data_IF_595668375379
#
_entry.id   IF_595668375379
#
_cell.length_a   1.000
_cell.length_b   1.000
_cell.length_c   1.000
_cell.angle_alpha   90.00
_cell.angle_beta   90.00
_cell.angle_gamma   90.00
#
_symmetry.space_group_name_H-M   'P 1'
#
loop_
_entity.id
_entity.type
_entity.pdbx_description
1 polymer ?
#
# COMPACT_ATOMS: atom_id res chain seq x y z
N UNK A 1 -17.09 -2.95 -11.91
CA UNK A 1 -16.30 -1.61 -11.99
C UNK A 1 -14.83 -2.03 -11.69
N UNK A 2 -14.26 -1.95 -12.59
CA UNK A 2 -12.77 -2.29 -12.53
C UNK A 2 -11.66 -0.70 -12.49
N UNK A 3 -11.59 -0.83 -11.05
CA UNK A 3 -10.62 0.69 -10.88
C UNK A 3 -9.26 0.43 -11.24
N UNK A 4 -8.92 0.46 -12.61
CA UNK A 4 -7.65 1.11 -12.78
C UNK A 4 -6.97 2.46 -12.60
N UNK A 5 -6.18 2.15 -11.70
CA UNK A 5 -5.24 3.35 -11.15
C UNK A 5 -3.80 3.35 -12.20
N UNK A 6 -3.61 4.41 -13.09
CA UNK A 6 -2.89 4.73 -13.99
C UNK A 6 -1.86 5.39 -12.84
N UNK A 7 -0.49 5.42 -12.32
CA UNK A 7 0.55 6.14 -11.83
C UNK A 7 1.39 6.88 -12.83
N UNK A 8 0.79 7.30 -13.57
CA UNK A 8 1.98 8.39 -13.79
C UNK A 8 3.31 8.56 -13.24
N UNK A 9 4.12 8.67 -13.75
CA UNK A 9 5.61 8.13 -13.10
C UNK A 9 6.57 8.80 -13.89
N UNK A 10 6.19 9.90 -14.60
CA UNK A 10 6.69 11.19 -15.37
C UNK A 10 6.95 12.26 -14.02
N UNK A 11 8.88 12.91 -14.09
CA UNK A 11 9.14 13.12 -12.60
C UNK A 11 8.40 14.73 -12.00
N UNK A 12 8.43 14.77 -10.70
CA UNK A 12 8.81 16.36 -9.77
C UNK A 12 7.45 17.18 -9.56
N UNK A 13 6.70 16.71 -9.79
CA UNK A 13 5.89 17.38 -8.04
C UNK A 13 5.40 16.26 -7.12
N UNK A 14 6.31 15.82 -6.81
CA UNK A 14 6.25 15.58 -5.33
C UNK A 14 5.03 15.12 -4.47
N UNK A 15 4.14 14.53 -4.31
CA UNK A 15 2.68 14.70 -3.46
C UNK A 15 3.15 15.16 -2.15
N UNK A 16 2.65 16.63 -1.70
CA UNK A 16 3.16 16.97 -0.38
C UNK A 16 2.86 15.76 0.13
N UNK A 17 3.52 15.69 1.83
CA UNK A 17 3.71 14.65 2.36
C UNK A 17 2.55 14.72 3.37
N UNK A 18 1.61 15.34 2.91
CA UNK A 18 0.16 16.14 3.58
C UNK A 18 -1.11 15.63 2.78
N UNK A 19 -1.17 15.82 1.82
CA UNK A 19 -1.63 15.45 0.45
C UNK A 19 -1.64 13.78 0.44
N UNK A 20 -0.37 13.25 0.24
CA UNK A 20 -0.06 12.05 0.16
C UNK A 20 -0.95 10.89 1.48
N UNK A 21 -1.00 11.72 2.78
CA UNK A 21 -1.68 11.07 4.36
C UNK A 21 -3.24 11.61 3.89
N UNK A 22 -3.99 12.70 3.17
CA UNK A 22 -5.24 13.22 3.16
C UNK A 22 -5.65 11.58 1.79
N UNK A 23 -4.68 11.33 0.83
CA UNK A 23 -5.06 10.48 0.22
C UNK A 23 -4.87 8.47 0.61
N UNK A 24 -4.10 8.66 1.79
CA UNK A 24 -4.16 7.52 2.00
C UNK A 24 -4.76 6.90 3.26
N UNK A 25 -5.29 8.21 4.03
CA UNK A 25 -6.24 7.57 4.84
C UNK A 25 -7.57 7.27 4.43
N UNK A 26 -8.82 7.83 4.09
CA UNK A 26 -9.51 6.70 3.01
C UNK A 26 -9.10 5.56 2.54
N UNK A 27 -7.91 5.31 2.10
CA UNK A 27 -7.76 3.97 1.70
C UNK A 27 -7.61 3.46 2.86
N UNK A 28 -6.86 3.32 4.39
CA UNK A 28 -6.56 2.62 5.17
C UNK A 28 -8.09 2.46 5.66
N UNK A 29 -9.19 3.05 5.83
CA UNK A 29 -10.13 3.00 6.48
C UNK A 29 -11.11 2.06 5.51
N UNK A 30 -10.71 2.23 4.46
CA UNK A 30 -11.56 0.92 3.32
C UNK A 30 -10.65 -0.51 3.64
N UNK A 31 -9.27 -0.02 3.59
CA UNK A 31 -8.57 -1.64 4.13
C UNK A 31 -9.08 -2.19 5.91
N UNK A 32 -9.12 -1.32 6.13
CA UNK A 32 -9.65 -2.07 7.80
C UNK A 32 -10.74 -2.77 8.26
N UNK A 33 -12.01 -2.31 7.08
CA UNK A 33 -13.81 -2.55 6.80
C UNK A 33 -13.12 -3.70 6.16
N UNK A 34 -12.49 -4.13 5.50
CA UNK A 34 -12.58 -5.93 4.76
C UNK A 34 -12.48 -7.32 5.62
N UNK A 35 -13.17 -7.83 5.72
CA UNK A 35 -13.09 -9.00 6.55
C UNK A 35 -12.05 -9.19 6.85
N UNK A 36 -12.05 -9.78 7.82
CA UNK A 36 -9.92 -10.66 8.31
C UNK A 36 -9.63 -11.13 6.93
N UNK A 37 -9.99 -12.33 6.88
CA UNK A 37 -9.38 -13.06 5.74
C UNK A 37 -8.81 -11.92 4.42
N UNK A 38 -9.95 -11.44 4.25
CA UNK A 38 -9.51 -10.79 2.87
C UNK A 38 -8.12 -9.85 3.45
N UNK A 39 -8.07 -9.18 4.68
CA UNK A 39 -7.11 -8.20 4.93
C UNK A 39 -5.79 -9.65 4.79
N UNK A 40 -5.89 -10.60 5.74
CA UNK A 40 -4.77 -11.62 5.35
C UNK A 40 -4.29 -11.79 4.20
N UNK A 41 -5.30 -12.06 3.26
CA UNK A 41 -4.62 -12.43 1.82
C UNK A 41 -4.36 -11.05 1.15
N UNK A 42 -4.27 -9.86 1.72
CA UNK A 42 -3.70 -9.08 1.25
C UNK A 42 -2.09 -8.94 1.68
N UNK A 43 -2.03 -9.13 3.21
CA UNK A 43 -0.83 -9.42 3.58
C UNK A 43 0.20 -10.47 2.91
N UNK A 44 -0.69 -11.22 2.53
CA UNK A 44 0.53 -12.35 2.22
C UNK A 44 0.95 -11.56 0.70
N UNK A 45 0.01 -11.45 -0.15
CA UNK A 45 -0.03 -11.25 -1.17
C UNK A 45 1.39 -9.40 -1.20
N UNK A 46 1.28 -8.97 -0.24
CA UNK A 46 2.29 -7.52 -0.20
C UNK A 46 3.42 -8.40 0.20
N UNK A 47 3.50 -9.48 1.21
CA UNK A 47 5.08 -9.77 1.72
C UNK A 47 5.43 -10.90 0.59
N UNK A 48 4.30 -11.29 -0.41
CA UNK A 48 5.17 -12.00 -1.24
C UNK A 48 5.98 -11.18 -1.98
N UNK A 49 5.60 -10.07 -2.78
CA UNK A 49 6.42 -9.07 -3.69
C UNK A 49 7.24 -8.18 -2.39
N UNK A 50 7.01 -8.49 -1.63
CA UNK A 50 8.39 -7.58 -0.85
C UNK A 50 9.38 -8.60 -1.31
N UNK A 51 9.50 -10.04 -0.97
CA UNK A 51 10.40 -11.51 -0.93
C UNK A 51 10.86 -10.49 -2.52
N UNK A 52 9.91 -10.72 -3.39
CA UNK A 52 10.72 -11.12 -5.12
C UNK A 52 11.38 -9.55 -4.97
N UNK A 53 11.59 -8.19 -4.70
CA UNK A 53 12.21 -7.12 -4.96
C UNK A 53 13.38 -7.26 -4.78
N UNK A 54 14.25 -6.46 -5.54
CA UNK A 54 15.60 -6.92 -5.48
C UNK A 54 16.33 -5.75 -5.16
N UNK A 55 15.47 -4.49 -4.98
CA UNK A 55 15.92 -3.25 -4.92
C UNK A 55 15.56 -2.90 -2.99
N UNK A 56 16.57 -2.93 -1.90
CA UNK A 56 16.79 -3.22 -0.53
C UNK A 56 15.88 -2.47 0.05
N UNK A 57 15.58 -0.83 -0.42
CA UNK A 57 14.99 -0.01 0.33
C UNK A 57 13.13 -0.41 0.02
N UNK A 58 13.37 -0.06 -1.15
CA UNK A 58 11.87 -1.11 -1.97
C UNK A 58 11.36 -2.19 -1.06
N UNK A 59 12.21 -3.44 -1.22
CA UNK A 59 11.87 -4.48 -0.17
C UNK A 59 11.49 -4.05 1.13
N UNK A 60 12.36 -3.12 2.24
CA UNK A 60 11.61 -2.65 3.26
C UNK A 60 10.55 -2.00 3.20
N UNK A 61 10.17 -0.87 2.18
CA UNK A 61 9.12 -0.28 1.97
C UNK A 61 7.86 -1.32 1.88
N UNK A 62 7.85 -2.07 1.30
CA UNK A 62 6.92 -3.38 0.91
C UNK A 62 6.71 -4.22 2.09
N UNK A 63 7.77 -4.50 2.63
CA UNK A 63 7.99 -5.06 3.64
C UNK A 63 7.09 -4.93 5.21
N UNK A 64 7.17 -3.14 5.02
CA UNK A 64 6.43 -2.39 6.39
C UNK A 64 4.88 -1.85 5.97
N UNK A 65 4.82 -1.75 4.52
CA UNK A 65 3.28 -1.76 3.95
C UNK A 65 1.76 -1.82 4.52
N UNK A 66 2.04 -3.63 4.90
CA UNK A 66 0.93 -4.07 5.90
C UNK A 66 0.09 -3.12 6.99
N UNK A 67 1.80 -3.04 7.54
CA UNK A 67 1.35 -2.22 9.15
C UNK A 67 0.93 -0.58 8.93
N UNK A 68 1.54 0.28 7.74
CA UNK A 68 1.29 1.14 7.56
C UNK A 68 0.04 1.83 6.79
N UNK A 69 -0.64 0.47 6.26
CA UNK A 69 -1.80 0.22 5.69
C UNK A 69 -2.89 -0.16 6.62
N UNK A 70 -2.70 -0.26 8.00
CA UNK A 70 -3.45 -0.83 8.98
C UNK A 70 -4.18 -2.31 8.54
N UNK A 71 -3.97 -2.93 8.04
CA UNK A 71 -3.79 -4.29 7.69
C UNK A 71 -3.79 -5.50 9.09
N UNK A 72 -2.58 -5.43 9.54
CA UNK A 72 -2.17 -6.32 10.66
C UNK A 72 -3.30 -5.83 11.89
N UNK A 73 -3.88 -4.96 12.05
CA UNK A 73 -4.59 -5.15 13.49
C UNK A 73 -6.24 -5.59 13.59
#
# INVERSE_FOLDING_TARGET
MEIVIGLDLSEDDAIAPEATMKMLQPLITLLQDLPKQDRQALVELINQYAQEETDPERQLTAWEAPETLGLLI
#
